data_IF_190704167682
#
_entry.id   IF_190704167682
#
_cell.length_a   1.000
_cell.length_b   1.000
_cell.length_c   1.000
_cell.angle_alpha   90.00
_cell.angle_beta   90.00
_cell.angle_gamma   90.00
#
_symmetry.space_group_name_H-M   'P 1'
#
loop_
_entity.id
_entity.type
_entity.pdbx_description
1 polymer ?
#
# COMPACT_ATOMS: atom_id res chain seq x y z
N UNK A 1 -9.60 -23.08 7.99
CA UNK A 1 -9.31 -22.53 7.96
C UNK A 1 -9.43 -21.54 8.05
N UNK A 2 -9.24 -21.34 8.30
CA UNK A 2 -9.36 -20.70 8.76
C UNK A 2 -8.14 -19.12 8.29
N UNK A 3 -7.40 -20.08 7.83
CA UNK A 3 -6.47 -19.38 7.90
C UNK A 3 -6.62 -18.59 6.26
N UNK A 4 -7.10 -19.00 5.82
CA UNK A 4 -7.61 -17.88 4.72
C UNK A 4 -8.23 -16.92 5.33
N UNK A 5 -8.87 -16.48 6.38
CA UNK A 5 -9.71 -15.63 7.11
C UNK A 5 -8.20 -14.70 7.18
N UNK A 6 -6.88 -15.26 7.00
CA UNK A 6 -6.37 -14.11 7.85
C UNK A 6 -5.67 -12.92 5.70
N UNK A 7 -6.43 -12.82 5.18
CA UNK A 7 -5.89 -12.88 3.95
C UNK A 7 -5.40 -11.51 4.36
N UNK A 8 -4.29 -11.36 4.34
CA UNK A 8 -3.76 -9.76 4.02
C UNK A 8 -4.14 -8.82 3.10
N UNK A 9 -4.14 -7.14 3.93
CA UNK A 9 -4.00 -6.31 2.77
C UNK A 9 -2.50 -6.43 2.01
N UNK A 10 -2.19 -5.90 0.71
CA UNK A 10 -1.16 -5.91 0.26
C UNK A 10 -0.87 -4.57 0.09
N UNK A 11 0.22 -3.66 0.84
CA UNK A 11 0.87 -2.45 0.42
C UNK A 11 1.85 -2.36 -0.36
N UNK A 12 1.46 -1.65 -1.57
CA UNK A 12 2.82 -1.27 -2.52
C UNK A 12 3.43 -0.64 -2.52
N UNK A 13 4.61 -0.24 -2.05
CA UNK A 13 5.12 1.98 -1.63
C UNK A 13 6.05 1.31 -2.68
N UNK A 14 6.40 2.64 -3.39
CA UNK A 14 7.06 3.05 -4.72
C UNK A 14 7.33 4.18 -3.88
N UNK A 15 9.28 3.97 -4.07
CA UNK A 15 10.03 5.05 -3.96
C UNK A 15 11.45 5.22 -4.61
N UNK A 16 11.90 6.49 -4.59
CA UNK A 16 12.87 6.64 -5.24
C UNK A 16 14.08 7.29 -4.39
N UNK A 17 15.31 7.00 -5.24
CA UNK A 17 16.47 7.72 -4.36
C UNK A 17 16.32 9.07 -4.16
N UNK A 18 15.61 10.12 -5.13
CA UNK A 18 16.14 11.46 -5.22
C UNK A 18 14.61 12.04 -4.86
N UNK A 19 13.67 10.83 -4.10
CA UNK A 19 12.30 11.62 -3.72
C UNK A 19 12.42 11.62 -1.99
N UNK A 20 11.80 13.41 -1.64
CA UNK A 20 12.35 13.48 -0.62
C UNK A 20 11.43 13.25 0.46
N UNK A 21 10.22 13.13 0.34
CA UNK A 21 8.78 12.40 1.29
C UNK A 21 9.19 10.85 1.27
N UNK A 22 10.22 10.28 0.56
CA UNK A 22 10.18 8.71 0.69
C UNK A 22 10.69 8.09 1.72
N UNK A 23 11.76 9.01 2.55
CA UNK A 23 12.15 8.36 3.85
C UNK A 23 10.79 8.12 4.65
N UNK A 24 10.32 9.57 4.48
CA UNK A 24 9.01 9.58 5.73
C UNK A 24 8.36 8.43 5.53
N UNK A 25 7.55 8.49 3.97
CA UNK A 25 6.93 7.56 3.77
C UNK A 25 6.79 6.06 4.16
N UNK A 26 8.22 5.68 3.76
CA UNK A 26 8.73 4.55 4.10
C UNK A 26 8.24 4.51 5.36
N UNK A 27 8.78 4.91 6.35
CA UNK A 27 8.81 4.63 7.80
C UNK A 27 7.22 4.92 8.44
N UNK A 28 6.68 5.83 8.08
CA UNK A 28 5.33 5.42 8.29
C UNK A 28 4.14 3.93 8.30
N UNK A 29 4.77 3.94 6.53
CA UNK A 29 4.09 2.42 6.09
C UNK A 29 4.36 1.72 6.75
N UNK A 30 5.69 1.51 7.02
CA UNK A 30 6.23 0.41 8.10
C UNK A 30 5.72 0.10 9.22
N UNK A 31 5.11 1.59 10.05
CA UNK A 31 5.67 1.76 11.31
C UNK A 31 3.85 1.15 11.47
N UNK A 32 2.94 1.58 10.57
CA UNK A 32 1.48 1.21 10.01
C UNK A 32 1.15 -0.46 10.55
N UNK A 33 2.52 -1.28 9.89
CA UNK A 33 2.06 -2.48 9.36
C UNK A 33 3.05 -3.11 10.48
N UNK A 34 3.39 -2.82 11.26
CA UNK A 34 4.03 -3.43 12.65
C UNK A 34 3.07 -3.36 13.51
N UNK A 35 2.03 -3.15 13.57
CA UNK A 35 1.14 -3.01 14.42
C UNK A 35 0.22 -4.39 13.71
N UNK A 36 -0.05 -4.61 12.51
CA UNK A 36 -1.05 -5.01 11.87
C UNK A 36 -0.63 -6.35 11.43
N UNK A 37 -0.44 -7.38 12.12
CA UNK A 37 0.09 -8.48 11.41
C UNK A 37 -0.68 -9.04 9.68
N UNK A 38 -2.36 -8.95 9.66
CA UNK A 38 -2.89 -9.13 8.10
C UNK A 38 -2.41 -8.22 7.31
N UNK A 39 -1.25 -7.36 7.40
CA UNK A 39 -0.83 -6.30 6.45
C UNK A 39 0.61 -6.77 6.05
N UNK A 40 0.59 -6.80 4.42
CA UNK A 40 2.13 -7.22 3.83
C UNK A 40 2.38 -5.30 3.11
N UNK A 41 3.66 -5.26 3.15
CA UNK A 41 4.32 -4.30 2.81
C UNK A 41 5.60 -4.97 1.72
N UNK A 42 4.91 -4.47 0.57
CA UNK A 42 6.45 -4.66 -0.68
C UNK A 42 6.83 -3.09 -0.38
N UNK A 43 8.15 -3.19 -0.55
CA UNK A 43 8.82 -1.49 -1.19
C UNK A 43 9.41 -1.86 -2.68
N UNK A 44 9.19 -0.81 -3.47
CA UNK A 44 9.10 -0.89 -5.00
C UNK A 44 10.36 0.23 -5.10
N UNK A 45 11.65 0.00 -5.31
CA UNK A 45 12.91 0.81 -5.84
C UNK A 45 12.57 1.29 -7.02
N UNK A 46 12.31 2.44 -7.56
CA UNK A 46 12.19 3.01 -8.93
C UNK A 46 13.51 2.90 -10.06
N UNK A 47 14.39 3.07 -8.82
CA UNK A 47 15.53 3.00 -9.52
C UNK A 47 16.52 1.74 -10.14
N UNK A 48 14.97 0.36 -10.04
CA UNK A 48 15.13 -0.81 -10.24
C UNK A 48 14.35 -0.79 -11.67
N UNK A 49 14.84 -1.29 -13.16
CA UNK A 49 13.90 -1.30 -14.02
C UNK A 49 12.66 -1.78 -13.58
N UNK A 50 13.08 -3.52 -13.50
CA UNK A 50 11.69 -3.71 -13.17
C UNK A 50 10.54 -3.24 -12.38
N UNK A 51 10.66 -2.33 -11.31
CA UNK A 51 9.94 -1.97 -10.26
C UNK A 51 9.95 -0.67 -10.48
N UNK A 52 10.33 -0.16 -11.99
CA UNK A 52 9.80 0.96 -12.38
C UNK A 52 8.42 0.80 -13.65
N UNK A 53 8.62 -0.41 -14.11
CA UNK A 53 7.68 -0.88 -15.27
C UNK A 53 6.34 -1.51 -14.10
N UNK A 54 6.78 -1.81 -13.29
CA UNK A 54 5.54 -1.87 -12.82
C UNK A 54 4.90 -0.84 -12.01
N UNK A 55 5.86 0.01 -11.72
CA UNK A 55 4.60 1.26 -11.57
C UNK A 55 4.17 1.98 -12.92
N UNK A 56 4.69 2.09 -13.92
CA UNK A 56 4.26 2.06 -15.29
C UNK A 56 2.71 1.81 -15.14
N UNK A 57 2.29 0.45 -15.07
CA UNK A 57 1.33 -0.67 -15.02
C UNK A 57 0.43 0.20 -14.76
N UNK A 58 0.39 0.77 -13.13
CA UNK A 58 -0.39 0.99 -12.32
C UNK A 58 -0.67 3.17 -12.30
N UNK A 59 0.57 3.02 -13.53
CA UNK A 59 0.12 4.56 -13.82
C UNK A 59 0.12 5.50 -13.19
N UNK A 60 1.51 5.49 -11.84
CA UNK A 60 1.94 6.08 -11.09
C UNK A 60 2.71 7.57 -11.82
N UNK A 61 2.21 8.45 -10.91
CA UNK A 61 2.91 9.79 -11.85
C UNK A 61 3.75 10.76 -10.42
N UNK A 62 3.66 9.83 -9.93
CA UNK A 62 4.90 10.79 -8.70
C UNK A 62 5.25 9.71 -7.35
N UNK A 63 5.89 9.88 -6.70
CA UNK A 63 6.89 9.18 -5.04
C UNK A 63 6.72 10.27 -4.45
N UNK A 64 6.16 9.88 -3.03
CA UNK A 64 5.91 8.27 -3.12
C UNK A 64 4.46 8.12 -3.28
N UNK A 65 4.24 7.05 -3.56
CA UNK A 65 3.25 6.15 -3.99
C UNK A 65 2.60 4.99 -3.22
N UNK A 66 1.81 4.34 -2.91
CA UNK A 66 1.03 3.34 -2.28
C UNK A 66 -0.35 3.06 -2.83
N UNK A 67 0.00 1.68 -3.21
CA UNK A 67 -1.17 1.31 -4.02
C UNK A 67 -1.37 0.28 -3.07
N UNK A 68 -2.79 0.10 -2.52
CA UNK A 68 -3.34 -0.51 -1.42
C UNK A 68 -4.44 -1.85 -2.14
N UNK A 69 -3.94 -3.09 -1.56
CA UNK A 69 -4.34 -3.93 -2.80
C UNK A 69 -4.79 -3.93 -3.63
N UNK A 70 -3.94 -3.54 -4.75
CA UNK A 70 -3.98 -3.57 -6.00
C UNK A 70 -4.89 -2.28 -6.86
N UNK A 71 -5.75 -1.32 -5.82
CA UNK A 71 -6.74 -0.78 -6.59
C UNK A 71 -6.75 0.57 -6.29
N UNK A 72 -6.06 1.14 -4.71
CA UNK A 72 -6.22 2.63 -4.29
C UNK A 72 -5.02 3.34 -4.21
N UNK A 73 -5.07 3.76 -4.91
CA UNK A 73 -3.64 4.67 -5.35
C UNK A 73 -3.82 6.35 -4.16
N UNK A 74 -2.74 6.19 -3.11
CA UNK A 74 -1.79 7.40 -2.62
C UNK A 74 -1.17 7.91 -3.03
N UNK A 75 -0.91 9.30 -2.71
CA UNK A 75 -0.22 9.88 -3.06
C UNK A 75 0.74 10.70 -2.08
N UNK A 76 2.06 10.84 -1.67
CA UNK A 76 2.58 11.77 -1.17
C UNK A 76 3.05 10.76 0.44
N UNK A 77 3.45 11.54 1.72
CA UNK A 77 3.58 10.91 3.06
C UNK A 77 2.21 10.78 3.53
N UNK A 78 2.30 9.18 3.78
CA UNK A 78 0.43 8.61 4.00
C UNK A 78 0.62 8.89 5.83
N UNK A 79 -0.61 9.51 5.83
CA UNK A 79 -0.99 9.33 7.38
C UNK A 79 -1.76 8.14 7.83
N UNK A 80 -1.19 7.50 8.76
CA UNK A 80 -1.68 6.17 9.24
C UNK A 80 -3.31 6.23 9.69
N UNK A 81 -4.02 7.33 9.97
CA UNK A 81 -5.54 6.85 9.71
C UNK A 81 -6.21 6.68 8.36
N UNK A 82 -5.59 7.45 7.54
CA UNK A 82 -5.90 7.59 5.65
C UNK A 82 -5.71 5.62 5.71
N UNK A 83 -4.42 5.33 5.57
CA UNK A 83 -4.33 3.71 5.47
C UNK A 83 -5.35 2.40 6.05
N UNK A 84 -5.65 3.26 7.47
CA UNK A 84 -6.20 2.47 8.36
C UNK A 84 -7.64 2.86 7.85
N UNK A 85 -7.82 3.82 7.20
CA UNK A 85 -9.51 3.80 6.73
C UNK A 85 -9.54 2.98 6.06
N UNK A 86 -8.60 3.00 4.83
CA UNK A 86 -8.73 2.11 3.44
C UNK A 86 -8.24 0.51 3.86
N UNK A 87 -7.44 -0.07 4.66
CA UNK A 87 -7.75 -1.06 4.99
C UNK A 87 -8.73 -2.05 6.08
N UNK A 88 -9.02 -1.24 6.54
CA UNK A 88 -10.11 -1.73 7.96
C UNK A 88 -11.48 -1.74 7.09
N UNK A 89 -11.47 -0.82 6.66
CA UNK A 89 -13.33 -0.83 5.46
C UNK A 89 -13.10 -1.66 4.47
N UNK A 90 -12.26 -1.87 4.15
CA UNK A 90 -12.28 -3.24 2.86
C UNK A 90 -12.44 -4.17 3.16
N UNK A 91 -13.05 -4.94 4.24
CA UNK A 91 -13.09 -6.38 4.34
C UNK A 91 -13.75 -6.94 3.86
N UNK A 92 -14.04 -7.28 3.57
CA UNK A 92 -14.16 -7.41 3.28
C UNK A 92 -15.44 -7.72 2.99
N UNK A 93 -15.80 -7.04 3.07
CA UNK A 93 -16.54 -6.77 3.04
C UNK A 93 -16.96 -6.38 2.15
N UNK A 94 -16.54 -6.43 1.87
CA UNK A 94 -16.71 -6.41 1.17
C UNK A 94 -17.64 -6.63 0.38
N UNK A 95 -17.47 -7.31 0.46
CA UNK A 95 -18.23 -7.47 -0.02
C UNK A 95 -19.42 -7.97 0.71
N UNK A 96 -19.36 -7.71 0.75
CA UNK A 96 -20.44 -7.80 0.72
C UNK A 96 -21.22 -7.54 0.43
N UNK A 97 -20.94 -7.31 0.63
CA UNK A 97 -21.21 -6.45 0.13
C UNK A 97 -22.18 -6.35 -0.48
N UNK A 98 -21.69 -6.08 -0.57
CA UNK A 98 -22.03 -5.99 -1.17
C UNK A 98 -22.86 -6.30 -1.51
N UNK A 99 -23.19 -6.36 -1.55
CA UNK A 99 -23.79 -7.10 -1.67
C UNK A 99 -24.46 -5.94 -1.92
N UNK A 100 -24.67 -5.91 -1.65
CA UNK A 100 -25.41 -5.27 -1.67
C UNK A 100 -25.91 -5.13 -2.14
#
# INVERSE_FOLDING_TARGET
MCILSNVSHLIDLFYSAHCIGCPEARQAVRRFASSRPNVVVVEHDLDVEAELELAKRYRLIATPALVIDRDTVMYGVPRPAAIAARVDASPVASSDEGIR
#
